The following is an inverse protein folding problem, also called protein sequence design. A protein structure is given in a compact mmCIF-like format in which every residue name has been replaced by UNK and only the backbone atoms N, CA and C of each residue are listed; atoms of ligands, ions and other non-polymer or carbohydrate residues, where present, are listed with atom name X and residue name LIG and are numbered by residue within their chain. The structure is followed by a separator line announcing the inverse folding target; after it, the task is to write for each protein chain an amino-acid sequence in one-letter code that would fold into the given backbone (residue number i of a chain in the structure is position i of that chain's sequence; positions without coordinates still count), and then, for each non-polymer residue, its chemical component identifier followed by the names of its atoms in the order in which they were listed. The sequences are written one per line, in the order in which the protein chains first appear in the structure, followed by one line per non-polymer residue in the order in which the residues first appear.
data_IF_710684089762
#
_entry.id   IF_710684089762
#
_cell.length_a   1.000
_cell.length_b   1.000
_cell.length_c   1.000
_cell.angle_alpha   90.00
_cell.angle_beta   90.00
_cell.angle_gamma   90.00
#
_symmetry.space_group_name_H-M   'P 1'
#
loop_
_entity.id
_entity.type
_entity.pdbx_description
1 polymer ?
#
# COMPACT_ATOMS: atom_id res chain seq x y z
N UNK A 1 6.11 21.11 -5.45
CA UNK A 1 5.23 20.46 -4.52
C UNK A 1 4.35 19.01 -4.84
N UNK A 2 3.94 18.55 -4.52
CA UNK A 2 2.84 17.59 -4.55
C UNK A 2 1.72 17.78 -3.94
N UNK A 3 0.65 16.62 -4.66
CA UNK A 3 -1.07 16.87 -4.69
C UNK A 3 -1.15 15.54 -3.50
N UNK A 4 -1.48 15.43 -2.38
CA UNK A 4 -2.50 14.80 -1.42
C UNK A 4 -3.67 14.39 -1.66
N UNK A 5 -3.32 13.04 -2.34
CA UNK A 5 -5.04 12.12 -2.44
C UNK A 5 -5.63 11.20 -1.18
N UNK A 6 -6.54 11.76 -1.24
CA UNK A 6 -7.29 11.73 -0.10
C UNK A 6 -8.10 10.21 -0.01
N UNK A 7 -8.48 9.85 -1.20
CA UNK A 7 -8.99 8.81 -1.43
C UNK A 7 -8.35 7.78 -2.49
N UNK A 8 -7.48 7.27 -2.29
CA UNK A 8 -6.60 6.79 -3.65
C UNK A 8 -7.09 5.13 -3.79
N UNK A 9 -7.90 4.83 -2.76
CA UNK A 9 -8.55 3.09 -3.14
C UNK A 9 -10.19 3.39 -3.67
N UNK A 10 -10.78 4.52 -3.75
CA UNK A 10 -12.06 5.18 -4.54
C UNK A 10 -11.73 5.43 -5.89
N UNK A 11 -10.88 6.25 -5.93
CA UNK A 11 -9.81 6.71 -7.71
C UNK A 11 -10.05 5.33 -8.26
N UNK A 12 -9.37 4.45 -7.66
CA UNK A 12 -9.01 3.19 -8.25
C UNK A 12 -10.54 2.41 -8.40
N UNK A 13 -11.47 2.30 -7.46
CA UNK A 13 -12.72 1.59 -8.11
C UNK A 13 -13.47 2.60 -9.45
N UNK A 14 -13.34 3.95 -8.87
CA UNK A 14 -14.79 4.73 -10.45
C UNK A 14 -13.19 3.99 -11.15
N UNK A 15 -12.19 4.06 -11.39
CA UNK A 15 -11.20 3.79 -12.95
C UNK A 15 -12.09 1.96 -12.78
N UNK A 16 -12.30 1.55 -12.43
CA UNK A 16 -12.78 -0.13 -12.87
C UNK A 16 -14.11 0.66 -13.07
N UNK A 17 -14.67 1.51 -12.73
CA UNK A 17 -16.45 1.55 -12.91
C UNK A 17 -17.12 1.95 -14.18
N UNK A 18 -15.64 2.88 -14.92
CA UNK A 18 -15.84 4.11 -15.60
C UNK A 18 -15.57 2.93 -16.94
N UNK A 19 -14.36 2.02 -16.51
CA UNK A 19 -13.69 1.04 -17.70
C UNK A 19 -15.04 0.11 -18.26
N UNK A 20 -15.78 -0.29 -17.06
CA UNK A 20 -17.00 -1.21 -17.48
C UNK A 20 -17.98 -0.36 -18.01
N UNK A 21 -18.65 1.10 -17.47
CA UNK A 21 -19.16 1.70 -18.03
C UNK A 21 -19.22 1.96 -19.67
N UNK A 22 -17.92 2.49 -19.73
CA UNK A 22 -17.52 2.47 -21.16
C UNK A 22 -17.75 1.42 -22.34
N UNK A 23 -17.33 0.13 -22.05
CA UNK A 23 -17.22 -0.95 -22.60
C UNK A 23 -17.69 -2.19 -22.06
N UNK A 24 -18.79 -2.74 -22.71
CA UNK A 24 -19.51 -3.39 -22.12
C UNK A 24 -18.38 -4.92 -22.15
N UNK A 25 -17.26 -5.46 -22.80
CA UNK A 25 -16.14 -6.18 -22.58
C UNK A 25 -15.31 -5.76 -21.61
N UNK A 26 -15.19 -5.33 -20.60
CA UNK A 26 -14.80 -4.79 -19.63
C UNK A 26 -15.32 -5.77 -18.22
N UNK A 27 -14.64 -6.60 -17.80
CA UNK A 27 -15.11 -7.34 -16.60
C UNK A 27 -14.03 -7.33 -15.52
N UNK A 28 -14.33 -6.26 -14.54
CA UNK A 28 -13.59 -6.58 -13.59
C UNK A 28 -13.83 -7.84 -12.21
N UNK A 29 -13.50 -8.53 -11.50
CA UNK A 29 -13.42 -9.50 -10.97
C UNK A 29 -12.60 -8.92 -9.35
N UNK A 30 -13.21 -9.75 -8.63
CA UNK A 30 -12.83 -9.40 -7.22
C UNK A 30 -12.20 -10.61 -6.78
N UNK A 31 -11.25 -11.27 -5.82
CA UNK A 31 -11.64 -12.31 -5.25
C UNK A 31 -11.12 -13.39 -6.45
N UNK A 32 -10.49 -13.53 -7.53
CA UNK A 32 -9.91 -14.28 -8.48
C UNK A 32 -8.33 -13.79 -8.61
N UNK A 33 -7.38 -14.88 -8.58
CA UNK A 33 -6.25 -14.95 -8.15
C UNK A 33 -5.16 -15.67 -9.52
N UNK A 34 -4.47 -15.50 -10.04
CA UNK A 34 -3.80 -16.48 -11.10
C UNK A 34 -3.09 -17.35 -10.56
N UNK A 35 -3.98 -18.61 -11.09
CA UNK A 35 -3.22 -19.49 -10.18
C UNK A 35 -2.38 -20.27 -11.59
N UNK A 36 -2.12 -20.16 -12.50
CA UNK A 36 -1.14 -20.85 -13.49
C UNK A 36 -1.49 -20.50 -15.03
N UNK A 37 -0.74 -21.49 -15.81
CA UNK A 37 -0.75 -20.71 -16.84
C UNK A 37 -0.05 -22.49 -17.64
N UNK A 38 -0.90 -23.16 -18.48
CA UNK A 38 -0.86 -24.02 -19.32
C UNK A 38 -0.82 -23.73 -21.62
N UNK A 39 0.37 -23.45 -22.08
CA UNK A 39 0.36 -22.84 -23.11
C UNK A 39 -0.15 -21.45 -23.48
N UNK A 40 -1.00 -21.54 -24.33
CA UNK A 40 -1.77 -19.91 -24.42
C UNK A 40 -2.80 -19.61 -23.06
N UNK A 41 -3.85 -20.88 -22.16
CA UNK A 41 -4.15 -20.62 -21.70
C UNK A 41 -3.76 -20.15 -20.26
N UNK A 42 -4.33 -19.18 -19.77
CA UNK A 42 -4.52 -18.80 -17.96
C UNK A 42 -5.24 -19.25 -17.52
N UNK A 43 -4.90 -20.36 -15.88
CA UNK A 43 -5.71 -20.05 -15.58
C UNK A 43 -6.05 -19.41 -14.31
N UNK A 44 -7.13 -19.52 -13.70
CA UNK A 44 -7.63 -18.84 -12.62
C UNK A 44 -8.21 -19.12 -11.93
N UNK A 45 -8.28 -18.61 -10.43
CA UNK A 45 -9.08 -19.32 -9.26
C UNK A 45 -9.96 -18.59 -8.72
N UNK A 46 -11.14 -18.87 -8.69
CA UNK A 46 -12.21 -18.18 -7.51
C UNK A 46 -11.42 -18.28 -6.17
N UNK A 47 -11.23 -17.61 -5.82
CA UNK A 47 -10.59 -17.62 -4.12
C UNK A 47 -12.00 -18.18 -2.87
N UNK A 48 -13.31 -17.70 -3.51
CA UNK A 48 -14.31 -17.63 -2.33
C UNK A 48 -14.96 -19.06 -2.95
N UNK A 49 -14.91 -19.44 -3.75
CA UNK A 49 -15.33 -21.16 -4.25
C UNK A 49 -14.66 -21.79 -4.17
N UNK A 50 -13.09 -22.07 -4.58
CA UNK A 50 -12.20 -22.61 -5.16
C UNK A 50 -12.04 -23.08 -6.51
N UNK A 51 -13.25 -22.67 -7.05
CA UNK A 51 -13.30 -23.21 -8.37
C UNK A 51 -12.17 -22.85 -9.16
N UNK A 52 -11.65 -23.44 -10.08
CA UNK A 52 -10.64 -22.95 -11.24
C UNK A 52 -11.44 -22.77 -12.67
N UNK A 53 -11.29 -21.89 -13.49
CA UNK A 53 -11.48 -21.96 -14.74
C UNK A 53 -10.47 -21.32 -15.63
N UNK A 54 -10.22 -21.24 -16.88
CA UNK A 54 -9.17 -20.85 -18.19
C UNK A 54 -9.56 -19.84 -19.35
N UNK A 55 -9.00 -18.92 -19.41
CA UNK A 55 -9.10 -17.99 -20.09
C UNK A 55 -8.08 -17.72 -21.39
N UNK A 56 -8.21 -17.40 -22.30
CA UNK A 56 -7.35 -17.75 -23.54
C UNK A 56 -7.56 -16.08 -23.68
N UNK A 57 -6.18 -15.02 -23.09
CA UNK A 57 -5.90 -13.98 -23.56
C UNK A 57 -4.92 -13.70 -25.04
N UNK A 58 -5.16 -12.31 -25.21
CA UNK A 58 -4.35 -12.59 -26.44
C UNK A 58 -2.75 -11.76 -25.94
N UNK A 59 -3.53 -10.95 -24.85
CA UNK A 59 -2.13 -10.47 -23.93
C UNK A 59 -2.71 -10.42 -22.33
N UNK A 60 -1.36 -10.29 -21.64
CA UNK A 60 -1.51 -10.70 -20.42
C UNK A 60 -0.82 -9.47 -20.03
N UNK A 61 -1.56 -8.19 -19.15
CA UNK A 61 -0.68 -7.32 -18.58
C UNK A 61 -0.77 -7.63 -16.90
N UNK A 62 0.47 -7.86 -16.54
CA UNK A 62 0.74 -7.63 -14.94
C UNK A 62 0.86 -6.56 -13.90
N UNK A 63 0.13 -6.23 -13.44
CA UNK A 63 0.34 -4.43 -12.42
C UNK A 63 0.03 -4.95 -11.53
N UNK A 64 0.79 -6.61 -10.81
CA UNK A 64 0.05 -7.15 -9.55
C UNK A 64 1.17 -6.59 -8.54
N UNK A 65 2.13 -5.34 -8.64
CA UNK A 65 2.22 -4.43 -7.61
C UNK A 65 3.42 -5.12 -6.79
N UNK A 66 3.34 -5.24 -5.68
CA UNK A 66 4.67 -5.91 -4.89
C UNK A 66 4.75 -8.10 -5.28
N UNK A 67 3.63 -8.06 -5.67
CA UNK A 67 3.09 -9.58 -6.08
C UNK A 67 3.78 -9.76 -7.53
N UNK A 68 4.03 -8.64 -8.34
CA UNK A 68 4.71 -8.97 -9.64
C UNK A 68 5.62 -9.78 -9.93
N UNK A 69 6.71 -10.32 -9.16
CA UNK A 69 7.59 -11.47 -9.57
C UNK A 69 6.80 -12.87 -9.12
N UNK A 70 5.86 -12.89 -8.55
CA UNK A 70 4.69 -14.05 -7.36
C UNK A 70 4.37 -14.20 -9.22
N UNK A 71 3.45 -13.29 -9.40
CA UNK A 71 2.40 -13.52 -10.59
C UNK A 71 3.03 -14.26 -11.96
N UNK A 72 4.68 -13.55 -11.96
CA UNK A 72 5.60 -13.93 -13.45
C UNK A 72 5.99 -15.45 -13.38
N UNK A 73 5.99 -15.51 -11.79
CA UNK A 73 6.09 -17.05 -11.69
C UNK A 73 5.27 -18.15 -11.51
N UNK A 74 3.65 -17.48 -11.41
CA UNK A 74 2.96 -18.47 -12.09
C UNK A 74 2.16 -18.55 -13.07
N UNK A 75 2.57 -17.32 -14.17
CA UNK A 75 3.30 -17.60 -15.54
C UNK A 75 4.15 -17.75 -16.54
N UNK A 76 5.13 -19.03 -15.33
CA UNK A 76 6.24 -19.58 -15.96
C UNK A 76 7.39 -18.97 -16.54
N UNK A 77 7.71 -17.69 -15.69
CA UNK A 77 8.49 -16.48 -15.88
C UNK A 77 8.95 -16.27 -14.64
N UNK A 78 10.27 -16.59 -14.38
CA UNK A 78 11.30 -15.72 -13.66
C UNK A 78 11.78 -14.54 -13.43
N UNK A 79 11.65 -13.84 -12.58
CA UNK A 79 11.83 -12.21 -12.85
C UNK A 79 12.13 -11.68 -11.60
N UNK A 80 13.17 -10.38 -10.93
CA UNK A 80 12.97 -10.09 -9.67
C UNK A 80 13.23 -8.76 -10.13
N UNK A 81 11.62 -7.95 -9.89
CA UNK A 81 11.71 -6.71 -10.22
C UNK A 81 11.73 -5.93 -8.82
N UNK A 82 11.15 -6.49 -7.74
CA UNK A 82 10.87 -5.94 -6.56
C UNK A 82 11.85 -6.17 -6.08
N UNK A 83 12.20 -4.77 -5.33
CA UNK A 83 13.38 -4.87 -4.21
C UNK A 83 13.07 -5.41 -3.17
N UNK A 84 11.86 -5.85 -2.62
CA UNK A 84 11.58 -6.08 -1.56
C UNK A 84 11.66 -5.46 -0.01
N UNK A 85 11.09 -4.03 -0.21
CA UNK A 85 10.96 -3.18 1.18
C UNK A 85 9.74 -3.08 1.25
N UNK A 86 9.76 -2.82 2.77
CA UNK A 86 8.30 -2.50 3.42
C UNK A 86 8.34 -1.38 3.72
N UNK A 87 7.21 -0.10 3.96
CA UNK A 87 7.16 0.59 4.47
C UNK A 87 6.11 1.12 5.21
N UNK A 88 6.02 1.47 6.84
CA UNK A 88 5.17 1.36 7.39
C UNK A 88 4.46 2.89 7.52
N UNK A 89 3.26 3.28 7.84
CA UNK A 89 2.75 4.02 8.70
C UNK A 89 1.67 4.16 9.86
N UNK A 90 2.14 4.97 10.83
CA UNK A 90 0.52 5.33 11.63
C UNK A 90 -0.82 6.03 11.46
N UNK A 91 -1.59 6.02 11.89
CA UNK A 91 -2.70 6.89 11.95
C UNK A 91 -3.01 7.32 13.29
N UNK A 92 -2.86 8.97 13.81
CA UNK A 92 -2.94 9.15 15.10
C UNK A 92 -3.74 10.02 15.32
N UNK A 93 -4.19 10.14 16.49
CA UNK A 93 -5.50 11.34 16.66
C UNK A 93 -4.71 11.57 17.77
N UNK A 94 -4.06 13.58 17.48
CA UNK A 94 -3.87 14.07 18.39
C UNK A 94 -4.25 15.30 17.71
N UNK A 95 -5.11 15.90 18.53
CA UNK A 95 -5.59 17.19 17.72
C UNK A 95 -4.30 18.58 18.03
N UNK A 96 -3.54 18.66 18.86
CA UNK A 96 -2.75 19.63 18.54
C UNK A 96 -2.05 19.52 17.61
N UNK A 97 -1.21 18.45 17.08
CA UNK A 97 -0.24 17.91 16.25
C UNK A 97 -1.30 18.55 14.91
N UNK A 98 -2.56 18.13 14.70
CA UNK A 98 -3.65 18.46 13.60
C UNK A 98 -3.63 19.95 13.37
N UNK A 99 -3.85 20.84 14.43
CA UNK A 99 -3.94 22.24 14.54
C UNK A 99 -2.36 22.75 13.86
N UNK A 100 -1.54 22.40 14.58
CA UNK A 100 -0.12 22.74 14.05
C UNK A 100 0.22 22.81 12.53
N UNK A 101 -0.27 21.44 11.81
CA UNK A 101 -0.01 21.31 10.63
C UNK A 101 -0.95 22.07 9.40
N UNK A 102 -2.34 22.54 10.34
CA UNK A 102 -2.88 23.52 9.98
C UNK A 102 -3.01 23.42 7.97
N UNK A 103 -3.71 21.84 7.92
CA UNK A 103 -3.80 21.16 6.45
C UNK A 103 -2.99 21.10 5.87
N UNK A 104 -1.57 21.31 6.18
CA UNK A 104 -0.70 21.42 5.43
C UNK A 104 0.44 19.69 5.52
N UNK A 105 0.52 19.27 4.66
CA UNK A 105 1.67 17.90 4.83
C UNK A 105 3.13 18.61 5.18
N UNK A 106 3.81 18.02 6.39
CA UNK A 106 5.37 18.24 6.12
C UNK A 106 5.75 16.85 6.10
N UNK A 107 6.82 17.19 5.37
CA UNK A 107 8.42 16.53 4.62
C UNK A 107 9.47 16.58 5.28
N UNK A 108 10.31 15.61 5.94
CA UNK A 108 11.56 16.29 6.37
C UNK A 108 12.29 14.48 6.06
N UNK A 109 13.78 15.11 6.07
CA UNK A 109 14.41 13.90 6.33
C UNK A 109 15.11 13.76 7.93
N UNK A 110 14.92 12.77 8.19
CA UNK A 110 15.09 12.24 9.33
C UNK A 110 16.47 11.73 9.71
N UNK A 111 17.23 11.81 11.11
CA UNK A 111 18.60 11.47 11.12
C UNK A 111 19.41 10.31 10.74
N UNK A 112 18.49 9.68 10.20
CA UNK A 112 18.84 7.93 9.28
C UNK A 112 18.88 7.82 7.99
N UNK A 113 18.44 9.43 7.15
CA UNK A 113 18.31 9.81 5.79
C UNK A 113 17.32 9.44 5.03
N UNK A 114 16.15 9.30 6.24
CA UNK A 114 14.70 8.65 6.10
C UNK A 114 13.96 9.89 5.90
N UNK A 115 13.67 10.19 4.38
CA UNK A 115 12.51 10.63 3.98
C UNK A 115 11.02 10.25 5.03
N UNK A 116 10.40 11.15 5.72
CA UNK A 116 9.32 11.04 6.63
C UNK A 116 8.58 12.33 6.39
N UNK A 117 6.79 12.06 6.92
CA UNK A 117 5.87 12.83 6.79
C UNK A 117 5.15 12.76 7.54
N UNK A 118 4.43 14.18 8.15
CA UNK A 118 3.25 14.25 8.74
C UNK A 118 2.60 14.90 8.00
N UNK A 119 1.10 14.32 7.84
CA UNK A 119 -0.07 14.64 6.90
C UNK A 119 -1.31 14.14 7.18
N UNK A 120 -2.14 15.68 7.39
CA UNK A 120 -3.71 14.94 7.33
C UNK A 120 -4.20 14.35 6.80
N UNK A 121 -5.08 13.49 7.66
CA UNK A 121 -5.60 11.94 7.02
C UNK A 121 -7.24 11.98 8.25
N UNK A 122 -8.21 13.05 6.80
CA UNK A 122 -9.27 12.88 7.41
C UNK A 122 -9.28 13.92 8.82
N UNK A 123 -9.64 13.58 9.75
CA UNK A 123 -9.37 14.22 10.91
C UNK A 123 -8.59 13.59 11.86
N UNK A 124 -7.73 12.76 11.35
CA UNK A 124 -5.87 12.45 12.15
C UNK A 124 -5.27 12.69 11.22
N UNK A 125 -4.26 12.01 11.82
CA UNK A 125 -3.00 12.34 11.05
C UNK A 125 -2.07 11.26 11.10
N UNK A 126 -1.62 10.95 9.54
CA UNK A 126 -0.56 10.20 8.92
C UNK A 126 0.62 10.09 9.33
N UNK A 127 1.42 9.47 9.97
CA UNK A 127 2.70 9.33 10.16
C UNK A 127 3.69 8.24 9.49
N UNK A 128 4.70 8.71 8.78
CA UNK A 128 5.53 7.56 8.22
C UNK A 128 7.31 8.35 7.40
N UNK A 129 7.47 7.33 7.35
CA UNK A 129 7.80 5.98 6.92
C UNK A 129 8.85 5.56 7.01
N UNK A 130 8.68 3.83 7.42
CA UNK A 130 9.93 3.08 7.48
C UNK A 130 10.24 2.36 5.84
N UNK A 131 11.18 2.53 5.89
CA UNK A 131 12.00 1.59 4.98
C UNK A 131 12.84 0.06 5.70
N UNK A 132 12.28 -0.77 5.58
CA UNK A 132 12.41 -2.06 5.87
C UNK A 132 12.50 -3.29 5.12
N UNK A 133 13.72 -4.23 4.84
CA UNK A 133 13.55 -5.17 3.68
C UNK A 133 12.75 -6.38 4.44
N UNK A 134 12.19 -6.83 3.52
CA UNK A 134 11.28 -8.00 3.51
C UNK A 134 10.96 -9.06 2.45
N UNK A 135 11.17 -10.36 2.56
CA UNK A 135 11.21 -10.87 1.34
C UNK A 135 9.60 -11.23 0.85
N UNK A 136 8.61 -11.72 1.54
CA UNK A 136 7.53 -12.10 1.39
C UNK A 136 6.45 -10.80 1.61
N UNK A 137 5.57 -10.13 0.60
CA UNK A 137 5.10 -9.11 1.00
C UNK A 137 3.60 -9.26 1.90
N UNK A 138 3.07 -10.82 1.89
CA UNK A 138 1.84 -11.18 2.62
C UNK A 138 2.62 -10.48 4.09
N UNK A 139 3.97 -10.95 4.47
CA UNK A 139 4.26 -10.61 5.81
C UNK A 139 4.59 -8.95 6.21
N UNK A 140 4.10 -8.04 5.51
CA UNK A 140 4.16 -6.95 5.88
C UNK A 140 3.59 -6.15 6.63
N UNK A 141 3.84 -6.02 7.75
CA UNK A 141 2.93 -5.70 8.94
C UNK A 141 4.03 -4.48 9.95
N UNK A 142 3.35 -3.71 10.12
CA UNK A 142 3.64 -2.63 10.90
C UNK A 142 4.34 -2.76 12.43
N UNK A 143 4.74 -2.93 12.76
CA UNK A 143 5.61 -3.77 14.02
C UNK A 143 5.42 -2.69 15.40
N UNK A 144 5.52 -3.05 16.50
CA UNK A 144 5.77 -2.18 17.67
C UNK A 144 6.66 -1.29 17.34
N UNK A 145 8.36 -1.64 17.06
CA UNK A 145 9.37 -1.25 17.19
C UNK A 145 9.33 0.17 16.28
N UNK A 146 7.96 -0.16 14.87
CA UNK A 146 8.26 0.67 13.96
C UNK A 146 7.09 1.84 14.43
N UNK A 147 6.46 1.81 15.30
CA UNK A 147 5.20 2.52 16.27
C UNK A 147 6.48 3.28 17.40
N UNK A 148 7.62 2.77 17.91
CA UNK A 148 8.24 3.53 18.75
C UNK A 148 9.36 4.36 17.90
N UNK A 149 9.71 3.47 16.24
CA UNK A 149 10.70 4.51 15.97
C UNK A 149 9.80 6.33 15.38
N UNK A 150 8.57 5.89 14.92
CA UNK A 150 7.55 6.78 14.44
C UNK A 150 7.34 8.30 15.88
N UNK A 151 7.54 7.42 17.09
CA UNK A 151 7.02 8.19 18.61
C UNK A 151 8.43 9.41 18.73
N UNK A 152 9.63 8.27 18.38
CA UNK A 152 11.10 8.77 18.60
C UNK A 152 11.50 10.15 17.58
N UNK A 153 11.02 9.64 16.62
CA UNK A 153 11.37 10.89 15.38
C UNK A 153 10.35 12.32 15.58
N UNK A 154 9.37 11.73 15.96
CA UNK A 154 8.18 13.00 16.20
C UNK A 154 8.68 13.74 17.58
N UNK A 155 9.12 12.88 18.30
CA UNK A 155 9.64 13.82 19.59
C UNK A 155 10.99 14.64 18.87
N UNK A 156 11.95 14.59 18.23
CA UNK A 156 13.03 15.22 17.30
C UNK A 156 12.42 16.72 16.52
N UNK A 157 11.69 16.43 16.13
CA UNK A 157 11.26 17.45 15.04
C UNK A 157 9.99 18.21 15.61
N UNK A 158 9.10 17.46 16.51
CA UNK A 158 8.52 18.33 17.27
C UNK A 158 8.54 18.05 18.83
N UNK A 159 9.20 18.69 19.41
CA UNK A 159 9.50 18.62 21.08
C UNK A 159 8.15 18.83 22.21
N UNK A 160 7.56 19.66 21.49
CA UNK A 160 6.29 19.66 22.62
C UNK A 160 4.66 19.58 21.92
N UNK A 161 5.03 18.39 20.79
CA UNK A 161 4.13 18.12 20.40
C UNK A 161 3.99 16.41 20.01
N UNK A 162 3.87 15.88 21.17
CA UNK A 162 4.10 14.08 21.58
C UNK A 162 3.18 14.03 21.26
N UNK A 163 2.89 12.58 20.88
CA UNK A 163 2.02 11.71 21.14
C UNK A 163 2.25 10.46 21.78
N UNK A 164 1.21 9.97 22.66
CA UNK A 164 1.13 8.32 23.43
C UNK A 164 1.06 7.09 22.28
N UNK A 165 1.27 6.12 23.18
CA UNK A 165 0.83 4.89 22.13
C UNK A 165 -0.68 4.87 22.09
N UNK A 166 -1.47 4.87 22.94
CA UNK A 166 -2.87 5.13 22.76
C UNK A 166 -3.58 5.89 21.76
N UNK A 167 -2.78 7.14 21.33
CA UNK A 167 -3.31 7.71 20.44
C UNK A 167 -3.01 6.99 19.25
N UNK A 168 -2.47 6.20 19.27
CA UNK A 168 -2.42 5.18 17.51
C UNK A 168 -3.45 4.97 17.49
N UNK A 169 -4.64 5.15 16.37
CA UNK A 169 -5.77 4.37 16.18
C UNK A 169 -5.68 3.62 15.29
N UNK A 170 -4.75 3.69 14.30
CA UNK A 170 -4.56 2.56 12.98
C UNK A 170 -3.22 2.76 12.55
N UNK A 171 -2.74 1.53 11.95
CA UNK A 171 -1.18 1.12 11.62
C UNK A 171 -1.60 0.44 10.41
N UNK A 172 -0.83 0.37 9.27
CA UNK A 172 -0.52 -0.25 8.15
C UNK A 172 0.86 -0.58 7.16
N UNK A 173 1.25 -1.19 6.33
CA UNK A 173 2.20 -1.02 5.75
C UNK A 173 1.90 -1.78 4.24
N UNK A 174 2.99 -0.90 3.37
CA UNK A 174 3.28 -1.37 2.44
C UNK A 174 4.62 -1.45 1.53
N UNK A 175 4.60 -2.14 0.48
CA UNK A 175 5.84 -3.06 -0.19
C UNK A 175 6.08 -2.27 -1.39
N UNK A 176 7.26 -2.07 -1.83
CA UNK A 176 7.57 -1.61 -2.57
C UNK A 176 8.68 -1.91 -3.15
#
# INVERSE_FOLDING_TARGET
YDTLMPAAERIGLELVLDAQADNARAHALNYVSLAGRDGALVQLQDEVTGETFTVKPQVVVNAAGAWIDFANRSLRRDTHFIGGTKGSHIIVDNPRIMATLNGSAVYFENNDGRMCIFAPFGDKIMIGATDIRIENPDEAVCTEDEIDYFRTFSKQIMPDLNFDRSQVVFHFSGVR
#
